data_IF_655287581614
#
_entry.id   IF_655287581614
#
_cell.length_a   1.000
_cell.length_b   1.000
_cell.length_c   1.000
_cell.angle_alpha   90.00
_cell.angle_beta   90.00
_cell.angle_gamma   90.00
#
_symmetry.space_group_name_H-M   'P 1'
#
loop_
_entity.id
_entity.type
_entity.pdbx_description
1 polymer ?
#
# COMPACT_ATOMS: atom_id res chain seq x y z
N UNK A 1 -18.33 10.51 4.87
CA UNK A 1 -19.73 11.76 5.13
C UNK A 1 -19.79 12.82 5.99
N UNK A 2 -19.09 11.95 7.09
CA UNK A 2 -18.68 12.87 8.28
C UNK A 2 -17.38 13.88 8.21
N UNK A 3 -16.70 13.91 7.49
CA UNK A 3 -16.10 14.94 7.10
C UNK A 3 -16.64 16.64 6.17
N UNK A 4 -17.65 15.86 5.56
CA UNK A 4 -18.24 17.09 4.83
C UNK A 4 -19.53 17.93 5.78
N UNK A 5 -19.94 16.99 6.60
CA UNK A 5 -20.42 17.44 6.95
C UNK A 5 -20.11 18.17 8.81
N UNK A 6 -19.26 17.61 8.94
CA UNK A 6 -18.38 18.16 10.38
C UNK A 6 -17.75 19.91 9.45
N UNK A 7 -17.18 19.92 8.16
CA UNK A 7 -16.55 21.01 7.59
C UNK A 7 -18.40 22.07 7.31
N UNK A 8 -19.42 21.50 7.28
CA UNK A 8 -20.39 22.28 7.19
C UNK A 8 -21.31 22.64 8.39
N UNK A 9 -20.60 22.21 9.58
CA UNK A 9 -20.84 23.08 10.97
C UNK A 9 -22.32 21.88 11.61
N UNK A 10 -22.46 20.70 11.02
CA UNK A 10 -23.45 19.43 11.07
C UNK A 10 -22.74 18.79 12.27
N UNK A 11 -23.63 18.99 13.59
CA UNK A 11 -23.19 18.14 14.45
C UNK A 11 -23.85 16.55 13.86
N UNK A 12 -22.63 15.99 13.80
CA UNK A 12 -23.14 14.36 13.23
C UNK A 12 -23.36 13.48 14.51
N UNK A 13 -24.78 12.67 14.78
CA UNK A 13 -25.37 12.08 15.34
C UNK A 13 -24.00 11.56 15.97
N UNK A 14 -24.12 10.79 17.30
CA UNK A 14 -23.65 9.89 18.06
C UNK A 14 -23.84 8.40 17.51
N UNK A 15 -24.97 8.20 16.83
CA UNK A 15 -25.37 7.00 16.18
C UNK A 15 -24.20 6.95 14.85
N UNK A 16 -23.79 7.78 14.46
CA UNK A 16 -23.40 7.22 12.69
C UNK A 16 -21.87 6.63 13.04
N UNK A 17 -21.83 5.60 12.40
CA UNK A 17 -20.96 4.86 11.89
C UNK A 17 -19.66 5.10 10.87
N UNK A 18 -18.56 5.27 10.94
CA UNK A 18 -18.06 5.50 9.68
C UNK A 18 -17.59 3.98 8.98
N UNK A 19 -17.90 3.88 7.71
CA UNK A 19 -17.59 2.49 6.90
C UNK A 19 -16.30 2.84 6.19
N UNK A 20 -15.59 1.94 6.08
CA UNK A 20 -14.66 2.14 5.03
C UNK A 20 -15.14 0.90 3.68
N UNK A 21 -15.16 1.78 2.70
CA UNK A 21 -14.97 1.13 1.05
C UNK A 21 -13.52 0.03 0.60
N UNK A 22 -13.28 -1.12 0.94
CA UNK A 22 -12.07 -2.40 0.44
C UNK A 22 -11.97 -2.83 1.22
N UNK A 23 -10.81 -3.23 1.96
CA UNK A 23 -10.62 -4.71 2.46
C UNK A 23 -9.90 -4.23 4.13
N UNK A 24 -10.37 -5.41 5.12
CA UNK A 24 -9.70 -5.60 6.30
C UNK A 24 -9.29 -7.04 6.41
N UNK A 25 -7.87 -7.38 6.77
CA UNK A 25 -8.08 -8.59 7.56
C UNK A 25 -6.80 -8.66 8.86
N UNK A 26 -7.02 -9.57 9.39
CA UNK A 26 -5.86 -9.83 10.71
C UNK A 26 -6.15 -11.09 10.89
N UNK A 27 -4.69 -11.31 11.29
CA UNK A 27 -3.95 -12.94 11.40
C UNK A 27 -3.11 -12.68 12.73
N UNK A 28 -3.32 -13.64 13.61
CA UNK A 28 -3.01 -13.57 15.04
C UNK A 28 -1.49 -15.22 14.60
N UNK A 29 -0.18 -14.29 14.80
CA UNK A 29 1.03 -15.48 14.60
C UNK A 29 1.42 -15.77 16.05
N UNK A 30 1.80 -17.38 16.24
CA UNK A 30 2.44 -17.51 17.49
C UNK A 30 4.01 -18.10 16.91
N UNK A 31 5.14 -17.38 18.19
CA UNK A 31 6.30 -17.33 17.62
C UNK A 31 6.75 -18.10 18.89
N UNK A 32 7.39 -18.91 19.70
CA UNK A 32 7.61 -19.53 21.10
C UNK A 32 6.47 -19.46 22.26
N UNK A 33 6.26 -18.72 23.29
CA UNK A 33 5.94 -18.35 24.24
C UNK A 33 4.88 -16.95 23.91
N UNK A 34 5.19 -16.26 22.70
CA UNK A 34 4.75 -14.82 22.35
C UNK A 34 4.23 -15.33 21.37
N UNK A 35 3.54 -13.73 20.75
CA UNK A 35 2.31 -13.74 19.99
C UNK A 35 2.46 -12.39 19.05
N UNK A 36 1.99 -12.08 18.37
CA UNK A 36 1.52 -10.95 17.23
C UNK A 36 0.34 -10.91 16.48
N UNK A 37 -0.13 -10.16 16.62
CA UNK A 37 -1.39 -9.63 15.11
C UNK A 37 -0.87 -8.95 13.98
N UNK A 38 -0.82 -9.72 12.96
CA UNK A 38 -0.58 -8.84 11.76
C UNK A 38 -2.24 -8.24 11.30
N UNK A 39 -1.61 -7.03 10.72
CA UNK A 39 -3.04 -6.97 9.96
C UNK A 39 -3.22 -5.96 8.61
N UNK A 40 -3.60 -6.01 7.24
CA UNK A 40 -3.57 -5.41 6.26
C UNK A 40 -5.09 -4.99 6.09
N UNK A 41 -5.00 -3.53 5.93
CA UNK A 41 -6.51 -2.53 5.75
C UNK A 41 -6.12 -1.92 4.32
N UNK A 42 -6.97 -1.66 3.07
CA UNK A 42 -7.12 -0.91 2.35
C UNK A 42 -8.57 0.09 2.22
N UNK A 43 -7.76 1.22 1.84
CA UNK A 43 -9.38 1.81 1.97
C UNK A 43 -9.30 2.78 0.57
N UNK A 44 -10.32 2.83 0.31
CA UNK A 44 -10.68 3.28 -1.41
C UNK A 44 -11.06 4.52 -0.59
N UNK A 45 -10.58 5.24 -1.84
CA UNK A 45 -11.57 7.21 -2.05
C UNK A 45 -12.91 6.66 -2.87
N UNK A 46 -13.71 8.00 -1.83
CA UNK A 46 -14.91 7.81 -2.30
C UNK A 46 -14.93 9.28 -3.45
N UNK A 47 -13.65 9.75 -3.77
CA UNK A 47 -13.92 11.29 -4.13
C UNK A 47 -14.15 11.15 -6.05
N UNK A 48 -13.59 10.14 -6.12
CA UNK A 48 -13.17 9.89 -7.89
C UNK A 48 -13.76 7.86 -7.39
N UNK A 49 -14.60 7.59 -7.03
CA UNK A 49 -14.82 5.73 -7.44
C UNK A 49 -15.88 5.86 -8.63
N UNK A 50 -15.72 4.76 -9.15
CA UNK A 50 -15.97 4.62 -10.45
C UNK A 50 -15.77 3.37 -11.24
N UNK A 51 -16.72 2.09 -11.66
CA UNK A 51 -15.57 1.23 -12.69
C UNK A 51 -14.40 1.12 -13.44
N UNK A 52 -13.71 0.12 -13.81
CA UNK A 52 -12.81 -0.02 -15.33
C UNK A 52 -12.95 0.66 -16.31
N UNK A 53 -14.25 0.75 -16.68
CA UNK A 53 -14.25 1.41 -18.23
C UNK A 53 -15.15 2.68 -18.32
N UNK A 54 -15.83 2.90 -16.86
CA UNK A 54 -16.20 4.24 -16.64
C UNK A 54 -15.61 5.66 -16.04
N UNK A 55 -14.26 4.94 -15.25
CA UNK A 55 -13.43 6.43 -14.43
C UNK A 55 -12.35 6.18 -14.55
N UNK A 56 -11.41 7.11 -15.44
CA UNK A 56 -10.13 6.84 -15.67
C UNK A 56 -9.70 8.45 -15.21
N UNK A 57 -8.50 8.49 -14.84
CA UNK A 57 -7.71 9.83 -14.95
C UNK A 57 -7.87 10.71 -13.77
N UNK A 58 -7.64 12.04 -14.09
CA UNK A 58 -8.07 12.58 -12.71
C UNK A 58 -9.08 13.84 -13.09
N UNK A 59 -9.74 14.37 -12.03
CA UNK A 59 -10.94 15.14 -12.63
C UNK A 59 -10.24 16.45 -12.46
N UNK A 60 -11.33 17.98 -12.94
CA UNK A 60 -10.85 19.14 -12.64
C UNK A 60 -10.84 19.48 -11.04
N UNK A 61 -10.95 18.82 -10.28
CA UNK A 61 -10.59 19.02 -8.79
C UNK A 61 -9.33 18.06 -8.16
N UNK A 62 -8.38 17.54 -9.35
CA UNK A 62 -7.42 16.74 -8.83
C UNK A 62 -7.48 15.43 -8.44
N UNK A 63 -8.61 15.14 -8.24
CA UNK A 63 -9.04 13.42 -7.73
C UNK A 63 -9.05 12.48 -8.66
N UNK A 64 -8.09 11.45 -8.56
CA UNK A 64 -7.96 10.30 -9.35
C UNK A 64 -9.02 9.13 -9.21
N UNK A 65 -9.01 8.82 -10.18
CA UNK A 65 -9.93 7.65 -10.30
C UNK A 65 -9.23 6.45 -9.38
N UNK A 66 -10.45 6.02 -8.12
CA UNK A 66 -9.86 4.93 -7.97
C UNK A 66 -8.71 4.99 -7.30
N UNK A 67 -8.17 6.24 -6.34
CA UNK A 67 -7.46 5.78 -5.35
C UNK A 67 -7.91 4.94 -4.19
N UNK A 68 -6.81 4.41 -4.00
CA UNK A 68 -6.64 3.28 -2.60
C UNK A 68 -5.43 3.46 -1.70
N UNK A 69 -5.69 3.33 -0.41
CA UNK A 69 -4.54 3.39 0.84
C UNK A 69 -4.57 1.65 0.99
N UNK A 70 -3.07 1.58 1.21
CA UNK A 70 -2.80 0.09 1.69
C UNK A 70 -2.16 0.44 2.85
N UNK A 71 -2.42 -0.13 3.60
CA UNK A 71 -1.53 -0.02 5.29
C UNK A 71 -1.23 -1.63 5.96
N UNK A 72 -0.43 -1.93 5.88
CA UNK A 72 0.54 -3.02 6.67
C UNK A 72 1.12 -2.63 8.01
N UNK A 73 0.32 -2.98 8.94
CA UNK A 73 0.84 -3.35 10.17
C UNK A 73 0.66 -4.82 11.55
N UNK A 74 1.70 -4.12 11.82
CA UNK A 74 1.65 -5.38 13.40
C UNK A 74 1.50 -4.95 14.66
N UNK A 75 0.90 -5.62 15.36
CA UNK A 75 0.29 -5.47 16.68
C UNK A 75 1.05 -5.99 17.27
N UNK A 76 2.25 -6.19 17.76
CA UNK A 76 3.12 -7.48 19.16
C UNK A 76 2.90 -6.73 20.37
N UNK A 77 2.75 -7.72 21.51
CA UNK A 77 1.95 -7.34 22.79
C UNK A 77 0.91 -6.74 23.11
N UNK A 78 0.34 -6.24 23.94
CA UNK A 78 -0.91 -5.49 23.81
C UNK A 78 -0.64 -3.88 23.54
N UNK A 79 1.18 -3.69 23.54
CA UNK A 79 0.92 -2.50 23.23
C UNK A 79 2.00 -1.42 22.34
N UNK A 80 2.77 -2.18 21.49
CA UNK A 80 3.80 -2.18 20.50
C UNK A 80 3.16 -2.13 18.87
N UNK A 81 2.96 -1.07 18.38
CA UNK A 81 2.71 -1.30 16.66
C UNK A 81 3.17 -0.79 16.02
N UNK A 82 3.40 -1.39 14.61
CA UNK A 82 4.67 -0.81 13.59
C UNK A 82 3.50 -0.85 12.33
N UNK A 83 3.37 0.13 11.29
CA UNK A 83 2.96 0.68 10.84
C UNK A 83 3.57 1.08 9.18
N UNK A 84 3.01 0.51 8.00
CA UNK A 84 3.83 1.10 6.69
C UNK A 84 2.71 1.33 6.10
N UNK A 85 2.51 2.60 5.17
CA UNK A 85 1.57 3.02 4.58
C UNK A 85 2.21 2.88 2.91
N UNK A 86 1.55 2.19 2.04
CA UNK A 86 1.39 2.57 0.70
C UNK A 86 0.63 3.04 -0.28
N UNK A 87 0.39 3.67 -1.15
CA UNK A 87 -0.69 4.49 -1.67
C UNK A 87 -0.70 4.01 -3.45
N UNK A 88 -1.86 4.38 -3.79
CA UNK A 88 -2.19 4.84 -5.75
C UNK A 88 -2.94 5.36 -5.64
N UNK A 89 -2.63 6.77 -6.36
CA UNK A 89 -3.14 8.15 -6.40
C UNK A 89 -2.60 9.56 -6.38
N UNK A 90 -3.33 10.43 -6.74
CA UNK A 90 -2.52 11.71 -7.81
C UNK A 90 -1.49 12.13 -6.79
N UNK A 91 -0.46 13.24 -7.52
CA UNK A 91 0.32 13.51 -6.50
C UNK A 91 0.74 15.00 -5.48
N UNK A 92 -0.97 15.66 -6.31
CA UNK A 92 -1.09 17.04 -5.49
C UNK A 92 -1.52 17.01 -4.41
N UNK A 93 -2.54 15.85 -3.75
CA UNK A 93 -3.46 16.01 -3.01
C UNK A 93 -2.23 14.93 -1.25
N UNK A 94 -1.11 14.09 -2.43
CA UNK A 94 -0.36 13.74 -0.52
C UNK A 94 0.15 14.57 0.02
N UNK A 95 1.04 15.18 -0.74
CA UNK A 95 1.98 16.38 -0.23
C UNK A 95 1.52 16.79 0.92
N UNK A 96 0.52 17.40 1.49
CA UNK A 96 0.83 18.16 2.90
C UNK A 96 0.08 16.98 3.88
N UNK A 97 -0.17 15.62 3.30
CA UNK A 97 -0.67 14.44 4.39
C UNK A 97 0.65 13.66 4.95
N UNK A 98 1.30 12.72 3.69
CA UNK A 98 2.34 12.31 3.72
C UNK A 98 4.16 12.80 3.43
N UNK A 99 4.26 13.91 3.00
CA UNK A 99 5.69 14.28 3.37
C UNK A 99 6.39 14.01 1.68
N UNK A 100 7.47 13.15 2.01
CA UNK A 100 8.58 12.65 0.58
C UNK A 100 7.34 11.84 -0.12
N UNK A 101 7.67 12.27 -1.58
CA UNK A 101 6.87 10.97 -2.64
C UNK A 101 7.75 9.95 -3.53
N UNK A 102 8.17 8.78 -3.62
CA UNK A 102 8.45 8.30 -4.45
C UNK A 102 7.57 7.38 -5.58
N UNK A 103 7.98 7.57 -6.79
CA UNK A 103 6.51 7.17 -7.21
C UNK A 103 6.92 6.26 -8.54
N UNK A 104 6.55 5.01 -8.57
CA UNK A 104 7.22 3.68 -8.62
C UNK A 104 5.80 3.65 -10.18
N UNK A 105 6.42 3.49 -11.35
CA UNK A 105 5.51 3.78 -12.73
C UNK A 105 6.01 2.05 -13.54
N UNK A 106 4.71 1.86 -12.91
CA UNK A 106 4.50 -0.07 -13.81
C UNK A 106 4.26 0.25 -15.59
N UNK A 107 3.93 1.31 -16.27
CA UNK A 107 4.13 1.17 -17.00
C UNK A 107 5.30 0.82 -18.61
N UNK A 108 4.98 -0.03 -19.21
CA UNK A 108 6.25 -0.73 -20.26
C UNK A 108 6.08 0.48 -21.55
N UNK A 109 7.32 -0.26 -22.01
CA UNK A 109 7.59 0.11 -23.70
C UNK A 109 6.19 0.35 -24.69
N UNK A 110 5.05 -0.10 -24.61
CA UNK A 110 4.30 0.19 -25.85
C UNK A 110 3.81 1.49 -26.36
N UNK A 111 4.05 2.04 -27.40
CA UNK A 111 3.67 3.32 -27.65
C UNK A 111 2.69 4.18 -26.52
N UNK A 112 1.28 3.53 -26.33
CA UNK A 112 0.59 3.95 -25.38
C UNK A 112 0.73 4.17 -23.50
N UNK A 113 1.57 3.12 -23.85
CA UNK A 113 1.83 3.43 -22.01
C UNK A 113 3.54 4.17 -22.02
N UNK A 114 4.17 4.13 -22.96
CA UNK A 114 5.22 5.05 -23.44
C UNK A 114 5.08 6.58 -23.13
N UNK A 115 4.24 7.26 -24.20
CA UNK A 115 3.32 8.12 -24.00
C UNK A 115 2.96 8.74 -22.82
N UNK A 116 2.12 7.83 -21.90
CA UNK A 116 1.40 8.43 -20.66
C UNK A 116 2.62 8.57 -19.46
N UNK A 117 3.65 7.89 -19.41
CA UNK A 117 5.02 7.70 -18.39
C UNK A 117 5.67 9.29 -19.39
N UNK A 118 6.20 9.40 -20.32
CA UNK A 118 6.95 10.72 -20.70
C UNK A 118 5.81 11.71 -20.50
N UNK A 119 4.67 12.02 -20.61
CA UNK A 119 3.43 13.02 -20.15
C UNK A 119 3.26 12.88 -18.26
N UNK A 120 3.40 12.32 -17.99
CA UNK A 120 3.54 11.97 -16.06
C UNK A 120 5.08 12.50 -15.84
N UNK A 121 5.90 12.08 -16.67
CA UNK A 121 7.31 12.53 -16.42
C UNK A 121 7.69 14.55 -16.76
N UNK A 122 6.78 14.85 -17.14
CA UNK A 122 6.40 16.51 -17.73
C UNK A 122 6.00 17.38 -16.73
N UNK A 123 4.51 16.66 -16.32
CA UNK A 123 3.76 17.04 -15.20
C UNK A 123 4.63 16.70 -13.62
N UNK A 124 5.50 15.78 -13.22
CA UNK A 124 6.72 15.71 -12.10
C UNK A 124 7.38 16.72 -11.98
N UNK A 125 8.01 17.30 -12.96
CA UNK A 125 8.80 18.53 -13.46
C UNK A 125 8.50 19.72 -12.45
N UNK A 126 9.31 20.34 -11.40
CA UNK A 126 9.07 21.44 -10.81
C UNK A 126 7.68 20.68 -9.63
N UNK A 127 7.44 19.64 -9.34
CA UNK A 127 6.36 19.09 -8.26
C UNK A 127 7.55 18.54 -7.01
N UNK A 128 6.94 18.42 -5.87
CA UNK A 128 7.73 17.82 -5.16
C UNK A 128 8.01 16.39 -4.85
N UNK A 129 7.89 15.65 -6.06
CA UNK A 129 8.08 14.07 -6.29
C UNK A 129 9.49 14.01 -5.90
N UNK A 130 9.82 13.36 -5.01
CA UNK A 130 11.45 13.31 -4.45
C UNK A 130 11.86 12.39 -5.08
N UNK A 131 11.46 11.18 -6.06
CA UNK A 131 11.85 10.09 -6.61
C UNK A 131 10.77 9.76 -7.38
N UNK A 132 11.11 9.53 -9.47
CA UNK A 132 9.78 8.77 -10.44
C UNK A 132 10.82 7.65 -11.06
N UNK A 133 10.75 6.61 -10.56
CA UNK A 133 11.13 5.57 -11.61
C UNK A 133 10.52 4.72 -12.35
N UNK A 134 10.64 4.21 -13.52
CA UNK A 134 9.45 3.94 -14.65
C UNK A 134 10.40 2.46 -14.63
N UNK A 135 9.69 1.15 -14.67
CA UNK A 135 9.50 0.42 -14.77
C UNK A 135 8.51 -0.93 -15.96
N UNK A 136 8.96 -1.16 -16.61
CA UNK A 136 8.06 -2.32 -17.56
C UNK A 136 8.32 -3.37 -16.63
N UNK A 137 6.83 -3.68 -16.24
CA UNK A 137 6.40 -4.88 -15.39
C UNK A 137 5.91 -6.01 -16.47
N UNK A 138 5.87 -6.01 -18.00
CA UNK A 138 5.69 -6.69 -18.52
C UNK A 138 7.11 -7.51 -18.45
N UNK A 139 7.80 -7.02 -18.77
CA UNK A 139 9.47 -8.01 -18.42
C UNK A 139 9.62 -8.73 -17.40
N UNK A 140 8.84 -8.15 -15.95
CA UNK A 140 8.65 -9.38 -15.26
C UNK A 140 7.73 -10.33 -15.14
N UNK A 141 6.55 -10.11 -15.92
CA UNK A 141 5.88 -11.58 -16.34
C UNK A 141 5.87 -12.20 -17.44
N UNK A 142 6.56 -11.62 -18.25
CA UNK A 142 7.45 -12.47 -19.72
C UNK A 142 8.73 -13.22 -19.24
N UNK A 143 9.26 -13.20 -17.43
CA UNK A 143 10.60 -13.67 -17.94
C UNK A 143 10.18 -15.39 -17.73
N UNK A 144 11.35 -15.85 -18.38
CA UNK A 144 11.55 -17.03 -18.89
C UNK A 144 11.91 -18.23 -17.91
N UNK A 145 12.12 -17.67 -16.82
CA UNK A 145 12.98 -18.38 -15.39
C UNK A 145 12.32 -18.16 -13.99
N UNK A 146 12.42 -18.42 -13.26
CA UNK A 146 12.06 -17.69 -11.74
C UNK A 146 13.23 -17.08 -11.09
N UNK A 147 14.94 -17.67 -11.58
CA UNK A 147 15.55 -16.90 -11.63
C UNK A 147 15.98 -15.05 -12.20
N UNK A 148 15.86 -15.04 -13.39
CA UNK A 148 15.50 -14.29 -14.15
C UNK A 148 14.64 -12.89 -13.31
N UNK A 149 13.25 -13.92 -12.92
CA UNK A 149 12.32 -12.61 -12.30
C UNK A 149 12.58 -12.76 -10.86
N UNK A 150 13.36 -12.87 -9.94
CA UNK A 150 14.03 -12.31 -8.76
C UNK A 150 15.04 -11.91 -9.40
N UNK A 151 16.29 -11.88 -9.88
CA UNK A 151 16.87 -10.74 -10.63
C UNK A 151 16.12 -9.55 -11.16
N UNK A 152 14.92 -9.92 -11.73
CA UNK A 152 14.38 -8.26 -12.13
C UNK A 152 13.89 -7.63 -10.70
N UNK A 153 13.45 -8.32 -9.70
CA UNK A 153 12.85 -7.88 -9.01
C UNK A 153 14.14 -7.32 -7.97
N UNK A 154 14.73 -8.08 -7.85
CA UNK A 154 16.22 -7.39 -7.10
C UNK A 154 16.37 -5.92 -7.58
N UNK A 155 16.37 -5.78 -9.02
CA UNK A 155 16.90 -4.79 -9.44
C UNK A 155 15.91 -3.92 -9.21
N UNK A 156 15.21 -3.77 -9.59
CA UNK A 156 13.89 -2.90 -9.14
C UNK A 156 13.57 -2.10 -7.57
N UNK A 157 13.69 -3.37 -6.52
CA UNK A 157 14.29 -3.42 -5.19
C UNK A 157 14.94 -2.66 -4.60
N UNK A 158 16.04 -3.08 -5.58
CA UNK A 158 17.51 -2.08 -5.40
C UNK A 158 17.13 -0.53 -5.32
N UNK A 159 16.36 -0.35 -6.35
CA UNK A 159 16.10 1.35 -6.72
C UNK A 159 15.07 2.16 -5.69
N UNK A 160 13.96 1.36 -5.11
CA UNK A 160 13.15 1.58 -4.02
C UNK A 160 13.68 1.51 -2.44
N UNK A 161 14.07 0.57 -2.21
CA UNK A 161 14.26 0.18 -0.72
C UNK A 161 15.27 1.30 -0.34
N UNK A 162 16.07 1.75 -0.16
CA UNK A 162 16.64 3.11 -0.11
C UNK A 162 15.92 4.19 0.29
N UNK A 163 14.76 4.38 -0.35
CA UNK A 163 13.90 5.48 -0.23
C UNK A 163 12.76 4.99 1.06
N UNK A 164 12.63 3.54 0.51
CA UNK A 164 11.64 3.48 1.79
C UNK A 164 12.19 3.13 3.05
N UNK A 165 13.78 2.66 3.11
CA UNK A 165 14.54 2.73 4.30
C UNK A 165 14.59 4.07 5.10
N UNK A 166 14.74 5.17 4.16
CA UNK A 166 15.10 6.57 4.44
C UNK A 166 13.80 6.87 4.82
N UNK A 167 12.55 7.03 4.51
CA UNK A 167 11.33 7.68 4.86
C UNK A 167 10.85 6.75 6.37
N UNK A 168 11.54 5.88 6.53
CA UNK A 168 10.58 4.47 7.92
C UNK A 168 9.54 4.07 7.62
N UNK A 169 9.22 3.45 9.13
CA UNK A 169 7.44 2.92 9.42
C UNK A 169 7.45 3.60 10.55
N UNK A 170 5.92 3.80 10.66
CA UNK A 170 5.50 4.04 12.37
C UNK A 170 5.54 3.56 13.26
N UNK A 171 6.27 3.77 14.11
CA UNK A 171 6.81 2.86 15.31
C UNK A 171 5.64 3.62 16.64
N UNK A 172 4.61 3.08 17.98
CA UNK A 172 4.74 3.65 18.63
C UNK A 172 4.49 2.22 20.01
N UNK A 173 4.39 2.91 21.36
CA UNK A 173 4.58 2.27 22.20
C UNK A 173 3.07 2.98 22.76
N UNK A 174 2.06 1.79 22.84
CA UNK A 174 1.27 2.30 24.11
C UNK A 174 -0.16 1.02 23.62
N UNK A 175 -1.18 1.02 24.59
CA UNK A 175 -1.80 -0.09 24.62
C UNK A 175 -3.08 0.45 23.55
N UNK A 176 -3.63 0.04 22.51
CA UNK A 176 -4.85 0.16 21.45
C UNK A 176 -5.94 0.59 21.84
N UNK A 177 -5.96 0.46 23.08
CA UNK A 177 -7.06 1.39 23.52
C UNK A 177 -6.84 2.76 23.66
N UNK A 178 -8.19 3.15 22.43
CA UNK A 178 -8.41 4.57 22.49
C UNK A 178 -9.30 5.16 23.38
N UNK A 179 -8.97 4.70 25.08
CA UNK A 179 -9.63 5.29 25.97
C UNK A 179 -9.48 6.99 25.48
N UNK A 180 -9.91 7.90 24.39
CA UNK A 180 -10.21 9.45 24.29
C UNK A 180 -8.88 10.09 24.63
N UNK A 181 -8.32 10.60 23.37
CA UNK A 181 -7.75 11.37 23.07
C UNK A 181 -6.50 11.82 23.88
N UNK A 182 -5.63 10.50 24.36
CA UNK A 182 -3.89 10.31 24.68
C UNK A 182 -3.37 9.56 23.38
N UNK A 183 -2.99 9.78 22.50
CA UNK A 183 -1.52 9.67 21.29
C UNK A 183 -1.12 8.82 22.38
N UNK A 184 -0.53 7.94 21.83
CA UNK A 184 0.26 6.73 22.56
C UNK A 184 1.74 7.01 22.14
N UNK A 185 2.66 6.75 22.47
CA UNK A 185 4.07 7.43 22.06
C UNK A 185 4.60 7.10 21.40
N UNK A 186 4.84 8.35 20.42
CA UNK A 186 4.99 7.82 18.53
C UNK A 186 6.89 7.99 18.83
N UNK A 187 7.31 6.59 18.91
CA UNK A 187 8.68 6.17 18.57
C UNK A 187 9.24 7.26 17.58
N UNK A 188 8.55 6.99 16.31
CA UNK A 188 8.93 7.26 14.89
C UNK A 188 7.92 7.31 13.71
N UNK A 189 8.02 8.25 12.90
CA UNK A 189 6.92 8.70 12.05
C UNK A 189 7.34 8.34 10.84
N UNK A 190 7.06 7.97 9.79
CA UNK A 190 6.82 7.30 8.56
C UNK A 190 6.94 9.20 7.91
N UNK A 191 8.11 9.10 6.98
CA UNK A 191 8.04 10.75 6.79
C UNK A 191 7.86 10.95 5.38
N UNK A 192 7.60 9.80 4.82
CA UNK A 192 7.31 9.62 2.88
C UNK A 192 6.21 8.60 2.83
N UNK A 193 6.07 8.39 1.48
CA UNK A 193 5.07 7.74 0.84
C UNK A 193 4.99 6.57 -0.84
N UNK A 194 5.05 5.78 -1.24
CA UNK A 194 5.34 5.00 -2.32
C UNK A 194 4.24 5.20 -2.94
N UNK A 195 4.09 5.74 -3.88
CA UNK A 195 2.82 5.50 -4.75
C UNK A 195 3.36 4.60 -5.85
N UNK A 196 2.63 3.60 -6.13
CA UNK A 196 2.28 2.63 -7.50
C UNK A 196 1.39 2.90 -8.24
N UNK A 197 2.03 3.36 -9.88
CA UNK A 197 1.22 3.62 -10.62
C UNK A 197 0.77 2.27 -12.07
N UNK A 198 0.13 2.23 -12.23
CA UNK A 198 -0.35 1.09 -13.29
C UNK A 198 -1.36 1.37 -14.30
N UNK A 199 -1.00 1.76 -15.60
CA UNK A 199 -2.40 1.46 -16.75
C UNK A 199 -3.39 0.01 -16.30
N UNK A 200 -4.55 0.31 -15.84
CA UNK A 200 -5.85 -0.38 -15.79
C UNK A 200 -5.82 -1.92 -15.05
N UNK A 201 -4.35 -1.95 -14.48
CA UNK A 201 -3.83 -3.46 -13.51
C UNK A 201 -4.06 -3.05 -12.38
N UNK A 202 -4.98 -3.33 -11.40
CA UNK A 202 -4.79 -3.68 -10.23
C UNK A 202 -3.96 -4.33 -9.51
N UNK A 203 -4.27 -5.38 -10.56
CA UNK A 203 -2.87 -6.78 -9.93
C UNK A 203 -1.73 -6.47 -9.84
N UNK A 204 -0.96 -5.95 -10.81
CA UNK A 204 0.51 -5.03 -11.43
C UNK A 204 0.83 -4.57 -10.17
N UNK A 205 -0.16 -3.56 -9.83
CA UNK A 205 0.12 -2.71 -8.57
C UNK A 205 -0.29 -3.60 -7.30
N UNK A 206 -0.98 -4.05 -6.76
CA UNK A 206 -1.23 -5.34 -5.61
C UNK A 206 0.15 -5.94 -5.45
N UNK A 207 0.61 -6.73 -6.43
CA UNK A 207 1.75 -7.32 -6.45
C UNK A 207 3.26 -6.70 -6.07
N UNK A 208 3.17 -5.52 -6.43
CA UNK A 208 4.24 -4.53 -6.29
C UNK A 208 4.31 -4.13 -5.24
N UNK A 209 3.04 -3.46 -4.55
CA UNK A 209 2.35 -3.34 -2.85
C UNK A 209 3.20 -4.36 -1.97
N UNK A 210 2.72 -5.64 -2.29
CA UNK A 210 2.76 -6.85 -1.42
C UNK A 210 4.46 -6.91 -1.60
N UNK A 211 5.31 -6.56 -2.68
CA UNK A 211 6.41 -7.27 -2.54
C UNK A 211 7.25 -6.23 -1.62
N UNK A 212 7.37 -4.97 -1.64
CA UNK A 212 7.86 -3.79 -1.04
C UNK A 212 7.38 -4.21 0.69
N UNK A 213 6.01 -4.33 0.61
CA UNK A 213 5.55 -4.78 1.97
C UNK A 213 6.07 -5.59 3.16
N UNK A 214 6.68 -6.85 2.45
CA UNK A 214 7.19 -7.96 2.58
C UNK A 214 8.87 -8.04 3.10
N UNK A 215 9.53 -6.61 2.07
CA UNK A 215 11.02 -6.06 2.49
C UNK A 215 10.53 -5.51 4.12
N UNK A 216 9.74 -4.42 3.97
CA UNK A 216 9.64 -3.73 5.10
C UNK A 216 8.82 -4.28 6.56
N UNK A 217 8.53 -5.67 6.05
CA UNK A 217 7.96 -6.71 7.24
C UNK A 217 9.06 -7.00 8.34
N UNK A 218 10.18 -7.13 7.67
CA UNK A 218 11.81 -7.66 8.92
C UNK A 218 11.89 -6.38 9.54
N UNK A 219 11.84 -5.19 8.80
CA UNK A 219 12.35 -3.83 9.70
C UNK A 219 10.89 -3.44 10.63
N UNK A 220 10.30 -3.52 10.22
CA UNK A 220 8.71 -4.07 11.20
C UNK A 220 9.08 -4.86 12.29
N UNK A 221 9.27 -6.06 11.98
CA UNK A 221 9.46 -6.91 13.25
C UNK A 221 10.94 -6.98 13.92
N UNK A 222 12.10 -6.23 13.68
CA UNK A 222 12.77 -6.08 14.18
C UNK A 222 12.94 -4.84 14.97
N UNK A 223 11.69 -3.80 14.68
CA UNK A 223 11.73 -2.53 15.38
C UNK A 223 10.72 -2.78 16.68
N UNK A 224 9.98 -3.74 16.83
CA UNK A 224 8.98 -4.37 17.68
C UNK A 224 9.67 -5.42 18.79
N UNK A 225 11.20 -5.72 18.32
CA UNK A 225 12.05 -6.46 19.07
C UNK A 225 11.58 -7.72 19.02
N UNK A 226 11.00 -8.19 17.79
CA UNK A 226 10.47 -9.67 17.45
C UNK A 226 12.10 -10.52 17.14
N UNK A 227 12.60 -10.88 17.38
CA UNK A 227 13.69 -11.80 17.27
C UNK A 227 13.23 -13.17 16.36
N UNK A 228 13.61 -12.51 14.83
CA UNK A 228 13.01 -13.52 13.65
C UNK A 228 14.05 -14.35 13.60
N UNK A 229 13.68 -15.57 13.79
CA UNK A 229 14.78 -16.60 12.71
C UNK A 229 13.79 -17.23 11.67
N UNK A 230 14.36 -17.73 10.73
CA UNK A 230 13.74 -17.62 9.30
C UNK A 230 12.78 -18.48 9.33
N UNK A 231 12.41 -19.48 10.48
CA UNK A 231 11.19 -19.87 10.70
C UNK A 231 10.06 -18.96 11.10
N UNK A 232 10.18 -18.15 12.10
CA UNK A 232 9.39 -17.18 12.36
C UNK A 232 9.19 -16.27 11.24
N UNK A 233 10.11 -15.48 10.81
CA UNK A 233 9.92 -14.56 9.57
C UNK A 233 8.98 -15.66 8.26
N UNK A 234 9.02 -16.77 8.28
CA UNK A 234 8.44 -17.35 7.15
C UNK A 234 6.79 -17.29 7.23
N UNK A 235 6.37 -17.97 8.71
CA UNK A 235 5.12 -17.64 8.70
C UNK A 235 4.77 -16.48 9.10
N UNK A 236 5.50 -15.16 9.15
CA UNK A 236 4.74 -13.88 9.28
C UNK A 236 4.34 -13.53 7.83
N UNK A 237 5.94 -14.19 6.66
CA UNK A 237 5.45 -13.69 5.14
C UNK A 237 4.14 -14.76 4.61
N UNK A 238 4.34 -15.72 5.00
CA UNK A 238 3.44 -16.31 5.18
C UNK A 238 1.79 -15.82 4.83
N UNK A 239 1.74 -15.41 6.20
CA UNK A 239 0.11 -14.89 6.51
C UNK A 239 0.10 -13.43 5.97
N UNK A 240 1.13 -12.21 5.38
CA UNK A 240 0.88 -11.65 5.04
C UNK A 240 0.91 -11.95 3.30
N UNK A 241 1.60 -13.01 2.96
CA UNK A 241 1.10 -12.83 1.66
C UNK A 241 -0.35 -13.60 1.12
N UNK A 242 -0.82 -14.59 2.17
CA UNK A 242 -2.32 -14.77 2.28
C UNK A 242 -3.17 -13.47 2.02
N UNK A 243 -2.94 -12.47 2.56
CA UNK A 243 -3.36 -11.40 3.14
C UNK A 243 -4.13 -10.24 1.87
N UNK A 244 -2.39 -10.67 1.55
CA UNK A 244 -2.34 -9.44 0.12
C UNK A 244 -2.88 -10.14 -1.07
N UNK A 245 -2.87 -11.22 -1.18
CA UNK A 245 -3.72 -12.27 -2.28
C UNK A 245 -5.21 -11.92 -1.94
N UNK A 246 -6.24 -11.89 -0.48
CA UNK A 246 -7.29 -11.24 -0.27
C UNK A 246 -7.23 -9.94 -1.14
N UNK A 247 -6.41 -9.52 -0.16
CA UNK A 247 -6.78 -7.89 -0.53
C UNK A 247 -6.76 -7.80 -2.67
N UNK A 248 -5.79 -8.11 -2.86
CA UNK A 248 -5.99 -8.13 -4.22
C UNK A 248 -7.27 -8.35 -4.89
N UNK A 249 -8.26 -9.61 -4.50
CA UNK A 249 -9.46 -10.02 -4.93
C UNK A 249 -10.64 -9.33 -4.48
N UNK A 250 -10.82 -9.00 -3.37
CA UNK A 250 -11.06 -7.57 -2.27
C UNK A 250 -11.13 -6.52 -3.34
N UNK A 251 -10.35 -5.87 -3.86
CA UNK A 251 -9.82 -4.97 -4.14
C UNK A 251 -10.45 -4.84 -5.65
N UNK A 252 -10.58 -5.91 -6.76
CA UNK A 252 -10.52 -6.64 -8.16
C UNK A 252 -12.19 -6.29 -8.20
N UNK A 253 -12.75 -6.85 -7.18
CA UNK A 253 -14.35 -7.11 -7.49
C UNK A 253 -15.12 -5.64 -7.06
N UNK A 254 -14.35 -4.52 -6.35
CA UNK A 254 -15.00 -3.41 -6.03
C UNK A 254 -14.78 -2.81 -7.17
N UNK A 255 -13.75 -2.91 -8.62
CA UNK A 255 -13.14 -2.58 -8.99
C UNK A 255 -13.75 -2.72 -11.07
N UNK A 256 -13.92 -4.15 -10.91
CA UNK A 256 -14.17 -4.77 -12.22
C UNK A 256 -15.29 -5.97 -11.90
N UNK A 257 -15.37 -6.40 -10.78
CA UNK A 257 -16.61 -7.41 -10.80
C UNK A 257 -16.02 -8.54 -10.58
N UNK A 258 -15.24 -9.00 -11.22
CA UNK A 258 -14.51 -10.52 -10.92
C UNK A 258 -13.07 -9.85 -9.76
N UNK A 259 -12.67 -11.44 -9.47
CA UNK A 259 -11.58 -11.54 -8.58
C UNK A 259 -10.23 -11.06 -9.55
N UNK A 260 -8.92 -10.82 -8.96
CA UNK A 260 -8.08 -10.61 -9.61
C UNK A 260 -7.44 -11.98 -10.39
N UNK A 261 -6.52 -11.79 -11.30
CA UNK A 261 -6.10 -12.41 -12.21
C UNK A 261 -4.75 -13.08 -11.58
N UNK A 262 -3.76 -12.45 -11.34
CA UNK A 262 -2.63 -12.87 -11.06
C UNK A 262 -2.39 -14.30 -10.17
N UNK A 263 -3.63 -14.34 -9.07
CA UNK A 263 -3.59 -15.30 -8.05
C UNK A 263 -4.11 -15.97 -8.11
N UNK A 264 -4.91 -16.39 -9.68
CA UNK A 264 -5.60 -17.76 -10.30
C UNK A 264 -4.73 -18.99 -10.83
N UNK A 265 -3.19 -18.55 -11.13
CA UNK A 265 -2.12 -19.11 -11.52
C UNK A 265 -1.95 -20.29 -10.51
N UNK A 266 -1.88 -20.27 -9.32
CA UNK A 266 -1.64 -21.46 -8.57
C UNK A 266 -2.38 -22.47 -8.52
N UNK A 267 -3.70 -22.89 -9.38
CA UNK A 267 -4.62 -23.74 -9.14
C UNK A 267 -4.91 -24.49 -10.28
N UNK A 268 -4.16 -24.52 -11.18
CA UNK A 268 -3.71 -25.38 -12.40
C UNK A 268 -2.58 -26.55 -11.84
#
# INVERSE_FOLDING_TARGET
MMGLLYFAGIDVPSWTVDVIGGFFSSKKIYFGALSARVCLISRKSRERAGTRFSVRGVDDSGCVANYVETEQFICHSDSMTASFLILRGHVDKMRDSYGDIFILNLLGLSPGEFCLSYNMEQQIIGSKVTKYVTFDYHSLTGAKSATERDRLSQTLMAQVMPFVSAIGHLVTNDRGVVEKYQHGHIRRKQTGIVRVNCIDCLDRTNSMQREISLQVLRQQLTALGVNTTDSTFAKFSEACTAMWVANGHAISRIYAGTDSLEFNKSRV
#
